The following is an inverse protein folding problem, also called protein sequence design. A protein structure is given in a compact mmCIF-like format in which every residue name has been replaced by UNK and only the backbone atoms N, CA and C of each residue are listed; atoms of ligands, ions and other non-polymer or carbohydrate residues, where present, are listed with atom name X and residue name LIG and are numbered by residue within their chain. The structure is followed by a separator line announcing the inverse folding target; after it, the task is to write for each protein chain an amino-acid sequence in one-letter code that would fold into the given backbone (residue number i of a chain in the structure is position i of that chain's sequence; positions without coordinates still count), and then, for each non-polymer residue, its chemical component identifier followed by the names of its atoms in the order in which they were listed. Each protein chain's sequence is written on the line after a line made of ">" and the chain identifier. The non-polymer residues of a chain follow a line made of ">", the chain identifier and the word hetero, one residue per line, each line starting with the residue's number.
data_IF_012629349110
#
_entry.id   IF_012629349110
#
_cell.length_a   1.000
_cell.length_b   1.000
_cell.length_c   1.000
_cell.angle_alpha   90.00
_cell.angle_beta   90.00
_cell.angle_gamma   90.00
#
_symmetry.space_group_name_H-M   'P 1'
#
loop_
_entity.id
_entity.type
_entity.pdbx_description
1 polymer ?
#
# COMPACT_ATOMS: atom_id res chain seq x y z
N UNK A 1 -14.44 -4.53 -30.15
CA UNK A 1 -13.52 -4.92 -29.51
C UNK A 1 -12.48 -4.08 -28.64
N UNK A 2 -12.56 -4.56 -27.03
CA UNK A 2 -11.22 -3.43 -26.84
C UNK A 2 -10.48 -4.76 -26.68
N UNK A 3 -8.72 -4.07 -26.58
CA UNK A 3 -7.74 -4.91 -26.49
C UNK A 3 -7.96 -5.26 -24.62
N UNK A 4 -6.16 -5.95 -24.49
CA UNK A 4 -5.78 -6.04 -22.90
C UNK A 4 -6.21 -4.61 -22.45
N UNK A 5 -6.48 -4.63 -21.28
CA UNK A 5 -6.47 -3.06 -20.80
C UNK A 5 -4.94 -2.74 -20.19
N UNK A 6 -4.81 -1.36 -19.88
CA UNK A 6 -3.67 -0.72 -19.95
C UNK A 6 -2.74 -1.60 -18.44
N UNK A 7 -1.68 -1.72 -18.11
CA UNK A 7 -1.28 -1.80 -17.10
C UNK A 7 -1.20 -0.96 -15.74
N UNK A 8 -1.75 -0.64 -15.09
CA UNK A 8 -1.63 -0.04 -13.24
C UNK A 8 -0.60 -0.94 -12.77
N UNK A 9 0.06 -0.22 -12.03
CA UNK A 9 1.54 -0.46 -11.13
C UNK A 9 0.53 -0.71 -10.26
N UNK A 10 0.76 -1.89 -9.23
CA UNK A 10 0.92 -2.48 -8.23
C UNK A 10 -0.67 -2.39 -8.44
N UNK A 11 -1.56 -2.77 -9.19
CA UNK A 11 -2.82 -2.90 -9.49
C UNK A 11 -3.10 -4.72 -9.80
N UNK A 12 -4.26 -5.29 -9.92
CA UNK A 12 -4.81 -6.61 -10.65
C UNK A 12 -6.20 -6.03 -10.90
N UNK A 13 -6.31 -7.29 -12.16
CA UNK A 13 -7.76 -7.00 -12.99
C UNK A 13 -8.25 -8.63 -12.50
N UNK A 14 -9.68 -8.69 -12.25
CA UNK A 14 -10.64 -9.62 -11.72
C UNK A 14 -10.14 -10.77 -13.04
N UNK A 15 -10.49 -10.35 -13.93
CA UNK A 15 -10.32 -11.24 -15.34
C UNK A 15 -9.90 -10.66 -16.48
N UNK A 16 -8.54 -11.31 -16.69
CA UNK A 16 -7.57 -11.15 -17.59
C UNK A 16 -7.71 -12.06 -18.84
N UNK A 17 -8.45 -11.45 -19.80
CA UNK A 17 -8.99 -11.88 -20.87
C UNK A 17 -7.88 -10.89 -22.25
N UNK A 18 -7.80 -11.50 -23.62
CA UNK A 18 -7.09 -10.93 -24.45
C UNK A 18 -8.01 -9.95 -25.09
N UNK A 19 -9.49 -10.19 -25.56
CA UNK A 19 -10.12 -9.52 -26.03
C UNK A 19 -11.65 -9.18 -24.98
N UNK A 20 -12.12 -8.02 -25.19
CA UNK A 20 -13.26 -7.70 -24.00
C UNK A 20 -14.26 -7.03 -25.66
N UNK A 21 -15.68 -7.34 -25.01
CA UNK A 21 -16.63 -6.76 -25.73
C UNK A 21 -17.12 -5.81 -25.24
N UNK A 22 -17.35 -4.63 -26.06
CA UNK A 22 -18.44 -3.67 -26.08
C UNK A 22 -19.05 -3.62 -25.27
N UNK A 23 -19.20 -2.64 -23.81
CA UNK A 23 -20.02 -2.88 -22.32
C UNK A 23 -19.53 -3.49 -21.64
N UNK A 24 -18.49 -4.57 -21.84
CA UNK A 24 -17.78 -5.49 -20.65
C UNK A 24 -17.05 -4.31 -19.36
N UNK A 25 -17.32 -4.78 -18.19
CA UNK A 25 -16.67 -3.94 -17.19
C UNK A 25 -15.72 -4.24 -16.74
N UNK A 26 -14.25 -4.41 -16.53
CA UNK A 26 -13.48 -4.59 -15.82
C UNK A 26 -13.38 -3.68 -14.29
N UNK A 27 -12.67 -4.21 -13.24
CA UNK A 27 -12.16 -3.62 -12.03
C UNK A 27 -11.04 -4.10 -11.91
N UNK A 28 -10.41 -2.48 -11.51
CA UNK A 28 -8.51 -2.37 -11.04
C UNK A 28 -8.65 -2.35 -9.54
N UNK A 29 -7.86 -3.98 -8.73
CA UNK A 29 -8.07 -3.98 -7.39
C UNK A 29 -6.60 -3.77 -7.53
N UNK A 30 -6.26 -2.58 -6.31
CA UNK A 30 -4.71 -2.43 -5.50
C UNK A 30 -4.25 -3.89 -4.78
N UNK A 31 -2.97 -4.02 -5.36
CA UNK A 31 -2.34 -5.28 -4.17
C UNK A 31 -2.01 -5.29 -2.96
N UNK A 32 -2.18 -6.15 -2.27
CA UNK A 32 -2.16 -6.02 -0.88
C UNK A 32 -0.51 -4.77 -0.45
N UNK A 33 -0.85 -4.12 0.67
CA UNK A 33 -0.17 -3.55 0.89
C UNK A 33 -0.18 -1.60 0.11
N UNK A 34 -1.42 -2.08 -0.68
CA UNK A 34 -1.41 -0.45 -1.34
C UNK A 34 -3.03 -0.25 -1.79
N UNK A 35 -3.24 1.20 -1.67
CA UNK A 35 -4.91 1.36 -1.67
C UNK A 35 -5.07 2.44 -3.18
N UNK A 36 -6.33 2.59 -3.49
CA UNK A 36 -6.42 3.33 -5.05
C UNK A 36 -6.40 5.20 -4.16
N UNK A 37 -5.75 5.38 -5.34
CA UNK A 37 -6.14 7.10 -5.24
C UNK A 37 -7.47 7.31 -5.16
N UNK A 38 -7.94 8.79 -5.14
CA UNK A 38 -9.49 9.03 -5.84
C UNK A 38 -9.83 8.90 -7.07
N UNK A 39 -8.85 7.81 -7.89
CA UNK A 39 -9.99 7.41 -9.19
C UNK A 39 -10.81 6.21 -8.90
N UNK A 40 -10.84 6.04 -10.82
CA UNK A 40 -12.14 5.13 -10.60
C UNK A 40 -11.50 4.16 -10.87
N UNK A 41 -11.86 2.68 -10.03
CA UNK A 41 -11.52 1.40 -10.31
C UNK A 41 -12.20 0.73 -11.10
N UNK A 42 -13.36 0.94 -11.77
CA UNK A 42 -14.54 0.29 -12.64
C UNK A 42 -14.23 0.84 -14.42
N UNK A 43 -14.25 0.13 -15.00
CA UNK A 43 -13.90 0.78 -16.57
C UNK A 43 -14.84 0.11 -17.44
N UNK A 44 -15.46 0.28 -18.24
CA UNK A 44 -16.01 -0.06 -19.08
C UNK A 44 -15.83 0.08 -20.32
N UNK A 45 -15.47 -1.28 -21.71
CA UNK A 45 -15.18 -0.74 -23.09
C UNK A 45 -15.59 -0.32 -23.43
N UNK A 46 -15.17 0.80 -24.33
CA UNK A 46 -16.13 1.90 -25.14
C UNK A 46 -16.55 1.55 -26.10
N UNK A 47 -17.62 1.82 -27.42
CA UNK A 47 -18.17 1.62 -27.99
C UNK A 47 -16.93 1.94 -29.52
N UNK A 48 -16.16 2.81 -29.42
CA UNK A 48 -14.91 3.01 -29.98
C UNK A 48 -14.24 1.71 -30.12
N UNK A 49 -14.09 0.66 -29.29
CA UNK A 49 -13.34 -0.29 -28.71
C UNK A 49 -11.89 -0.06 -28.43
N UNK A 50 -12.04 1.44 -27.30
CA UNK A 50 -10.96 1.52 -26.24
C UNK A 50 -11.31 1.60 -25.09
N UNK A 51 -10.06 1.88 -23.95
CA UNK A 51 -10.50 1.96 -22.47
C UNK A 51 -10.80 3.23 -22.88
N UNK A 52 -11.33 4.31 -21.74
CA UNK A 52 -11.67 4.81 -21.03
C UNK A 52 -9.86 5.30 -20.77
N UNK A 53 -9.56 6.64 -20.47
CA UNK A 53 -8.41 6.84 -19.40
C UNK A 53 -8.63 6.77 -18.17
N UNK A 54 -7.01 5.92 -17.87
CA UNK A 54 -7.32 5.33 -16.60
C UNK A 54 -6.30 6.48 -15.85
N UNK A 55 -7.06 6.94 -14.39
CA UNK A 55 -6.48 7.47 -13.07
C UNK A 55 -6.11 7.27 -11.94
N UNK A 56 -6.44 5.36 -12.26
CA UNK A 56 -6.32 4.73 -11.10
C UNK A 56 -4.55 4.96 -10.50
N UNK A 57 -4.01 4.80 -9.48
CA UNK A 57 -2.55 5.00 -9.06
C UNK A 57 -3.10 4.24 -7.87
N UNK A 58 -2.45 2.90 -7.69
CA UNK A 58 -2.54 2.42 -6.46
C UNK A 58 -1.03 2.96 -5.53
N UNK A 59 -1.26 3.18 -4.45
CA UNK A 59 -0.28 3.83 -3.25
C UNK A 59 -0.08 3.08 -2.12
N UNK A 60 1.24 3.20 -1.60
CA UNK A 60 1.46 2.65 -0.69
C UNK A 60 0.81 2.98 0.55
N UNK A 61 0.01 1.72 1.19
CA UNK A 61 -0.25 2.36 2.62
C UNK A 61 0.17 3.13 3.74
N UNK A 62 -0.33 4.03 4.15
CA UNK A 62 0.30 4.25 5.41
C UNK A 62 -0.07 3.73 6.43
N UNK A 63 1.47 3.40 7.50
CA UNK A 63 1.20 2.93 8.75
C UNK A 63 1.04 3.94 9.85
N UNK A 64 0.16 3.68 10.85
CA UNK A 64 -0.05 5.04 11.90
C UNK A 64 0.94 5.63 12.48
N UNK A 65 0.90 6.57 12.85
CA UNK A 65 2.45 7.42 13.17
C UNK A 65 2.85 6.55 14.42
N UNK A 66 4.48 6.18 14.74
CA UNK A 66 4.52 5.71 16.28
C UNK A 66 4.05 7.03 16.70
N UNK A 67 3.78 6.68 18.11
CA UNK A 67 3.69 7.24 19.29
C UNK A 67 5.11 7.86 19.56
N UNK A 68 4.91 8.65 20.62
CA UNK A 68 6.23 8.69 21.59
C UNK A 68 7.10 7.48 22.11
N UNK A 69 8.07 6.86 22.43
CA UNK A 69 9.17 5.89 22.93
C UNK A 69 9.99 7.09 24.17
N UNK A 70 9.20 6.71 25.60
CA UNK A 70 9.53 7.30 26.90
C UNK A 70 10.86 6.50 26.99
N UNK A 71 11.97 7.70 26.96
CA UNK A 71 13.41 7.43 27.56
C UNK A 71 14.19 6.79 26.32
N UNK A 72 13.47 7.07 24.75
CA UNK A 72 14.28 6.68 23.98
C UNK A 72 13.85 7.44 22.75
N UNK A 73 14.20 6.68 21.46
CA UNK A 73 14.03 7.35 20.06
C UNK A 73 13.69 6.12 18.89
N UNK A 74 12.86 7.13 18.27
CA UNK A 74 12.29 6.32 16.87
C UNK A 74 12.95 6.72 15.76
N UNK A 75 13.64 6.24 15.01
CA UNK A 75 14.44 6.63 13.65
C UNK A 75 13.26 5.99 12.82
N UNK A 76 13.35 6.92 11.16
CA UNK A 76 12.47 6.46 10.47
C UNK A 76 12.95 7.44 9.15
N UNK A 77 12.34 6.65 7.99
CA UNK A 77 12.54 7.58 6.57
C UNK A 77 11.03 8.28 6.29
N UNK A 78 10.34 6.60 6.55
CA UNK A 78 8.91 6.86 6.15
C UNK A 78 8.08 6.07 6.82
N UNK A 79 6.74 6.18 6.72
CA UNK A 79 5.92 5.36 7.72
C UNK A 79 4.74 4.68 6.60
N UNK A 80 5.28 4.93 5.18
CA UNK A 80 4.48 3.19 4.31
C UNK A 80 4.66 2.14 4.11
N UNK A 81 3.90 1.69 3.36
CA UNK A 81 4.47 -0.24 3.29
C UNK A 81 5.60 -0.27 2.75
N UNK A 82 6.33 -1.13 3.47
CA UNK A 82 7.64 -1.74 3.66
C UNK A 82 8.86 -1.27 4.25
N UNK A 83 7.86 0.08 4.35
CA UNK A 83 9.13 0.75 5.46
C UNK A 83 9.37 0.47 6.89
N UNK A 84 10.58 0.84 7.76
CA UNK A 84 11.14 0.72 8.90
C UNK A 84 11.20 1.56 9.53
N UNK A 85 10.72 1.23 10.74
CA UNK A 85 11.25 1.92 11.97
C UNK A 85 12.30 1.53 13.11
N UNK A 86 13.14 1.69 13.80
CA UNK A 86 14.44 1.25 14.35
C UNK A 86 14.01 2.39 15.86
N UNK A 87 14.47 1.37 16.86
CA UNK A 87 14.16 2.11 18.26
C UNK A 87 15.10 1.76 19.16
N UNK A 88 16.11 3.15 19.26
CA UNK A 88 17.01 3.17 20.63
C UNK A 88 16.11 3.72 21.85
N UNK A 89 17.10 3.52 23.49
CA UNK A 89 17.05 3.81 24.20
C UNK A 89 18.19 4.98 24.74
N UNK A 90 17.78 5.81 25.50
CA UNK A 90 18.86 6.87 25.83
C UNK A 90 19.88 6.38 26.61
N UNK A 91 20.81 6.73 27.21
CA UNK A 91 21.96 6.32 28.13
C UNK A 91 21.33 6.23 29.20
N UNK A 92 21.73 4.69 29.83
CA UNK A 92 20.94 4.45 30.59
C UNK A 92 19.78 3.34 30.96
N UNK A 93 19.30 3.57 30.12
CA UNK A 93 18.17 2.84 30.23
C UNK A 93 18.04 1.26 28.94
N UNK A 94 17.96 0.00 29.17
CA UNK A 94 17.55 -0.85 28.14
C UNK A 94 16.41 -0.88 27.16
N UNK A 95 16.42 -1.47 26.21
CA UNK A 95 15.43 -1.74 25.09
C UNK A 95 14.81 -2.82 25.34
N UNK A 96 13.88 -3.13 25.95
CA UNK A 96 12.81 -4.56 25.85
C UNK A 96 11.99 -4.90 24.74
N UNK A 97 12.43 -5.33 23.77
CA UNK A 97 11.90 -6.16 22.69
C UNK A 97 12.29 -6.01 21.66
N UNK A 98 11.29 -5.65 20.40
CA UNK A 98 12.66 -5.78 19.23
C UNK A 98 12.72 -4.12 19.20
N UNK A 99 14.35 -4.28 18.55
CA UNK A 99 14.84 -3.35 17.85
C UNK A 99 13.93 -2.82 16.48
N UNK A 100 13.05 -3.29 15.73
CA UNK A 100 12.97 -2.40 14.53
C UNK A 100 11.33 -3.22 14.49
N UNK A 101 10.90 -2.43 13.42
CA UNK A 101 8.98 -2.61 12.94
C UNK A 101 9.47 -2.16 11.85
N UNK A 102 8.58 -2.72 10.99
CA UNK A 102 8.23 -2.67 9.88
C UNK A 102 6.37 -2.50 9.42
N UNK A 103 6.30 -1.68 8.22
CA UNK A 103 5.52 -1.16 8.03
C UNK A 103 4.36 -2.47 6.78
N UNK A 104 3.24 -3.35 7.12
CA UNK A 104 2.63 -4.52 7.05
C UNK A 104 1.55 -3.32 5.52
N UNK A 105 1.59 -5.01 4.90
CA UNK A 105 -0.22 -5.10 3.81
C UNK A 105 -1.29 -4.34 4.58
N UNK A 106 -1.37 -4.61 5.89
CA UNK A 106 -2.75 -4.00 6.33
C UNK A 106 -2.99 -2.93 6.74
N UNK A 107 -1.77 -2.11 7.09
CA UNK A 107 -1.44 -0.88 7.10
C UNK A 107 -1.33 -0.51 8.72
N UNK A 108 -0.79 -1.94 9.35
CA UNK A 108 -0.14 -1.73 10.89
C UNK A 108 1.40 -2.16 10.82
N UNK A 109 2.18 -1.53 12.15
CA UNK A 109 3.93 -1.83 12.53
C UNK A 109 3.46 -3.24 13.05
N UNK A 110 4.55 -4.00 12.26
CA UNK A 110 4.90 -5.73 12.37
C UNK A 110 4.94 -5.85 14.50
N UNK A 111 4.77 -6.69 15.11
CA UNK A 111 4.90 -7.04 16.32
C UNK A 111 4.74 -5.52 17.19
N UNK A 112 5.05 -5.75 18.25
CA UNK A 112 4.69 -4.41 19.38
C UNK A 112 5.85 -3.79 19.39
N UNK A 113 5.82 -2.43 19.94
CA UNK A 113 6.83 -1.21 20.00
C UNK A 113 7.53 -1.71 21.57
N UNK A 114 8.97 -1.83 21.70
CA UNK A 114 9.90 -1.71 22.85
C UNK A 114 8.94 -0.84 23.81
N UNK A 115 10.33 -1.23 25.05
CA UNK A 115 9.88 -0.33 26.18
C UNK A 115 11.59 0.18 26.41
N UNK A 116 11.83 1.19 27.07
CA UNK A 116 13.34 1.49 27.26
C UNK A 116 12.54 1.66 28.84
N UNK A 117 13.35 0.82 29.84
CA UNK A 117 13.53 0.48 31.38
C UNK A 117 15.02 0.42 32.08
#
# INVERSE_FOLDING_TARGET
>A
VCPRPPEVLFATIDVNKSVYEVGEEIEYTCRPGFVPNNGQRKYTCLPTGKWPLNTLLCLPKRCSSPGPLQNGKIDFLDLHYQSSLSFSCEPGYNLIGTRTSQCMADGKWSGTFPQCQ
#
